data_IF_241322185296
#
_entry.id   IF_241322185296
#
_cell.length_a   1.000
_cell.length_b   1.000
_cell.length_c   1.000
_cell.angle_alpha   90.00
_cell.angle_beta   90.00
_cell.angle_gamma   90.00
#
_symmetry.space_group_name_H-M   'P 1'
#
loop_
_entity.id
_entity.type
_entity.pdbx_description
1 polymer ?
#
# COMPACT_ATOMS: atom_id res chain seq x y z
N UNK A 1 -14.24 17.27 0.30
CA UNK A 1 -13.01 16.99 -0.66
C UNK A 1 -12.31 17.19 -0.48
N UNK A 2 -11.42 18.48 0.04
CA UNK A 2 -10.28 18.30 0.68
C UNK A 2 -9.60 17.53 1.71
N UNK A 3 -10.54 17.05 2.65
CA UNK A 3 -9.79 16.47 3.84
C UNK A 3 -9.84 14.80 3.18
N UNK A 4 -10.59 14.22 2.16
CA UNK A 4 -10.33 13.18 1.69
C UNK A 4 -9.09 13.17 1.06
N UNK A 5 -8.58 13.91 0.18
CA UNK A 5 -7.77 13.73 -0.69
C UNK A 5 -6.88 13.68 0.35
N UNK A 6 -6.26 14.89 1.72
CA UNK A 6 -5.93 14.87 2.28
C UNK A 6 -5.11 13.91 3.24
N UNK A 7 -6.22 13.13 3.51
CA UNK A 7 -6.65 11.61 4.54
C UNK A 7 -5.59 10.74 3.54
N UNK A 8 -6.04 10.35 1.82
CA UNK A 8 -5.25 9.59 1.05
C UNK A 8 -3.65 9.86 1.13
N UNK A 9 -3.25 10.82 0.91
CA UNK A 9 -1.99 11.14 0.71
C UNK A 9 -1.03 10.81 2.20
N UNK A 10 -1.62 11.07 3.45
CA UNK A 10 -0.62 10.71 4.86
C UNK A 10 -1.19 8.83 4.60
N UNK A 11 -2.42 8.69 4.36
CA UNK A 11 -2.28 6.92 4.14
C UNK A 11 -1.02 6.56 3.23
N UNK A 12 -0.96 7.26 2.07
CA UNK A 12 0.45 7.03 1.24
C UNK A 12 1.68 7.17 2.02
N UNK A 13 1.85 8.01 2.24
CA UNK A 13 3.25 8.93 3.28
C UNK A 13 3.26 7.52 3.98
N UNK A 14 2.39 7.13 4.93
CA UNK A 14 2.41 6.33 6.10
C UNK A 14 2.86 4.86 5.55
N UNK A 15 2.39 4.75 4.51
CA UNK A 15 2.82 3.14 3.49
C UNK A 15 4.60 3.44 2.89
N UNK A 16 4.74 4.65 2.50
CA UNK A 16 6.22 4.35 2.06
C UNK A 16 7.10 4.69 3.11
N UNK A 17 6.45 5.33 4.44
CA UNK A 17 7.40 5.23 5.51
C UNK A 17 7.53 3.95 6.39
N UNK A 18 6.36 3.01 6.65
CA UNK A 18 6.66 1.44 7.09
C UNK A 18 7.44 1.10 6.17
N UNK A 19 7.62 1.15 4.31
CA UNK A 19 8.57 0.19 4.05
C UNK A 19 10.14 0.51 4.40
N UNK A 20 10.21 1.81 4.17
CA UNK A 20 11.64 2.55 4.47
C UNK A 20 11.80 2.11 5.99
N UNK A 21 10.79 2.37 6.76
CA UNK A 21 11.11 1.47 8.24
C UNK A 21 11.95 0.64 8.62
N UNK A 22 11.60 -1.15 7.56
CA UNK A 22 11.04 -1.79 7.72
C UNK A 22 12.53 -2.58 6.91
N UNK A 23 13.10 -1.53 5.69
CA UNK A 23 14.20 -1.55 5.23
C UNK A 23 15.29 -1.56 6.25
N UNK A 24 15.17 -0.45 6.66
CA UNK A 24 16.12 0.22 8.13
C UNK A 24 16.24 -1.05 9.20
N UNK A 25 15.36 -1.39 9.82
CA UNK A 25 15.24 -2.83 10.95
C UNK A 25 15.70 -3.98 10.10
N UNK A 26 15.62 -4.20 8.57
CA UNK A 26 16.19 -5.13 8.27
C UNK A 26 18.08 -4.99 8.09
N UNK A 27 18.30 -4.31 8.10
CA UNK A 27 19.91 -3.39 7.93
C UNK A 27 20.35 -3.61 9.45
N UNK A 28 19.68 -3.00 10.40
CA UNK A 28 19.92 -2.83 11.72
C UNK A 28 19.85 -4.11 13.10
N UNK A 29 19.28 -5.35 12.37
CA UNK A 29 18.91 -6.51 12.87
C UNK A 29 17.67 -6.22 13.92
N UNK A 30 16.96 -5.10 13.58
CA UNK A 30 15.91 -5.03 14.43
C UNK A 30 14.52 -5.37 14.39
N UNK A 31 13.45 -5.25 14.78
CA UNK A 31 12.02 -6.10 14.79
C UNK A 31 11.70 -5.34 13.66
N UNK A 32 11.65 -6.38 12.56
CA UNK A 32 10.58 -6.45 11.09
C UNK A 32 8.69 -6.21 11.30
N UNK A 33 8.43 -5.41 10.73
CA UNK A 33 6.96 -5.12 10.55
C UNK A 33 6.41 -6.80 9.75
N UNK A 34 5.30 -6.78 10.62
CA UNK A 34 4.65 -8.08 9.89
C UNK A 34 4.13 -7.78 9.04
N UNK A 35 4.48 -8.57 7.64
CA UNK A 35 3.46 -8.53 6.66
C UNK A 35 2.06 -8.03 5.96
N UNK A 36 1.15 -8.63 7.98
CA UNK A 36 0.11 -8.32 7.85
C UNK A 36 -0.48 -6.45 8.27
N UNK A 37 0.41 -5.90 8.58
CA UNK A 37 0.52 -4.39 8.90
C UNK A 37 0.19 -4.06 7.56
N UNK A 38 1.43 -4.11 6.88
CA UNK A 38 1.47 -3.78 5.31
C UNK A 38 0.34 -3.79 4.82
N UNK A 39 -0.16 -4.87 4.49
CA UNK A 39 -1.15 -5.26 3.76
C UNK A 39 -2.71 -4.43 4.49
N UNK A 40 -2.93 -4.28 5.46
CA UNK A 40 -3.65 -3.62 6.54
C UNK A 40 -3.89 -2.38 5.76
N UNK A 41 -2.50 -1.45 5.57
CA UNK A 41 -2.34 0.08 5.40
C UNK A 41 -2.61 0.60 4.04
N UNK A 42 -2.09 -0.86 2.76
CA UNK A 42 -2.36 -0.50 1.49
C UNK A 42 -4.09 -1.04 1.62
N UNK A 43 -4.76 -1.57 2.20
CA UNK A 43 -6.28 -2.39 2.16
C UNK A 43 -7.19 -0.28 2.30
N UNK A 44 -6.75 0.52 3.60
CA UNK A 44 -7.26 1.22 3.75
C UNK A 44 -6.97 2.87 2.64
N UNK A 45 -6.21 2.41 1.77
CA UNK A 45 -5.87 3.09 0.92
C UNK A 45 -4.28 3.91 0.14
N UNK A 46 -3.47 3.28 0.86
CA UNK A 46 -2.46 3.20 1.25
C UNK A 46 -1.71 2.65 0.01
N UNK A 47 -2.47 1.74 -1.54
CA UNK A 47 -1.69 0.66 -1.70
C UNK A 47 -1.10 1.45 -2.99
N UNK A 48 -0.90 2.57 -3.57
CA UNK A 48 -0.01 3.40 -4.09
C UNK A 48 1.16 3.27 -3.84
N UNK A 49 1.29 4.29 -2.52
CA UNK A 49 2.10 4.35 -1.67
C UNK A 49 3.27 3.06 -1.07
N UNK A 50 2.48 2.00 -0.88
CA UNK A 50 2.96 0.58 -0.48
C UNK A 50 3.28 0.04 -1.88
N UNK A 51 2.74 -0.04 -2.73
CA UNK A 51 3.66 -0.39 -4.18
C UNK A 51 4.73 0.03 -4.33
N UNK A 52 4.57 1.60 -4.25
CA UNK A 52 6.09 2.42 -4.74
C UNK A 52 7.14 2.48 -3.56
N UNK A 53 6.85 2.04 -2.68
CA UNK A 53 7.54 1.27 -1.07
C UNK A 53 8.09 0.03 -1.33
N UNK A 54 7.33 -0.79 -2.02
CA UNK A 54 8.44 -2.04 -2.18
C UNK A 54 8.91 -2.03 -3.25
N UNK A 55 9.25 -0.79 -4.25
CA UNK A 55 9.90 -0.98 -5.50
C UNK A 55 10.79 -0.54 -5.38
N UNK A 56 10.55 0.67 -4.46
CA UNK A 56 11.88 1.67 -3.98
C UNK A 56 12.19 0.94 -3.00
N UNK A 57 12.44 0.31 -1.74
CA UNK A 57 13.07 -0.30 -1.07
C UNK A 57 13.48 -1.56 -1.55
N UNK A 58 12.92 -1.95 -2.59
CA UNK A 58 12.86 -3.88 -3.34
C UNK A 58 12.88 -4.43 -1.91
N UNK A 59 11.59 -4.11 -1.01
CA UNK A 59 11.75 -4.95 0.28
C UNK A 59 10.61 -6.31 -0.15
N UNK A 60 11.19 -7.99 0.03
CA UNK A 60 10.34 -8.87 0.15
C UNK A 60 9.52 -8.86 -1.66
N UNK A 61 10.10 -8.55 -2.64
CA UNK A 61 9.85 -8.37 -3.76
C UNK A 61 9.65 -10.09 -4.23
N UNK A 62 10.85 -10.67 -3.94
CA UNK A 62 10.74 -11.95 -4.31
C UNK A 62 9.61 -12.66 -3.67
N UNK A 63 8.69 -12.47 -2.54
CA UNK A 63 7.61 -13.12 -2.33
C UNK A 63 6.38 -13.01 -2.91
N UNK A 64 6.56 -13.30 -3.73
CA UNK A 64 5.44 -13.73 -5.06
C UNK A 64 3.80 -13.47 -4.33
N UNK A 65 3.32 -14.36 -3.02
CA UNK A 65 2.20 -14.14 -2.27
C UNK A 65 2.17 -12.67 -1.64
N UNK A 66 2.88 -12.12 -1.27
CA UNK A 66 2.65 -10.58 -0.80
C UNK A 66 2.50 -9.28 -2.10
N UNK A 67 3.40 -9.36 -3.03
CA UNK A 67 3.20 -8.79 -4.42
C UNK A 67 1.57 -9.14 -4.82
N UNK A 68 1.25 -10.41 -4.69
CA UNK A 68 -0.17 -10.50 -5.07
C UNK A 68 -1.50 -10.14 -4.15
N UNK A 69 -0.68 -10.42 -2.71
CA UNK A 69 -2.30 -9.77 -2.03
C UNK A 69 -1.85 -8.05 -2.40
N UNK A 70 -0.91 -7.47 -2.46
CA UNK A 70 -0.91 -6.24 -2.77
C UNK A 70 -1.43 -5.20 -4.16
N UNK A 71 -1.04 -6.37 -5.16
CA UNK A 71 -1.49 -6.17 -6.07
C UNK A 71 -3.38 -6.34 -6.38
N UNK A 72 -3.57 -7.46 -5.96
CA UNK A 72 -5.40 -7.24 -5.87
C UNK A 72 -5.92 -6.66 -5.28
N UNK A 73 -5.04 -6.29 -3.94
CA UNK A 73 -5.51 -4.60 -2.98
C UNK A 73 -5.93 -3.62 -4.28
N UNK A 74 -4.90 -3.40 -4.89
CA UNK A 74 -5.32 -2.19 -5.63
C UNK A 74 -6.24 -1.99 -6.46
N UNK A 75 -6.09 -3.58 -7.31
CA UNK A 75 -7.50 -3.68 -8.41
C UNK A 75 -8.49 -4.06 -8.26
N UNK A 76 -8.96 -4.48 -6.95
CA UNK A 76 -10.37 -4.46 -6.28
C UNK A 76 -10.42 -2.89 -6.15
N UNK A 77 -9.70 -1.99 -5.14
CA UNK A 77 -9.68 -0.61 -5.21
C UNK A 77 -10.14 0.19 -6.58
N UNK A 78 -9.39 0.00 -7.47
CA UNK A 78 -9.43 0.57 -8.94
C UNK A 78 -10.93 0.01 -9.24
N UNK A 79 -11.41 -1.37 -9.46
CA UNK A 79 -12.36 -1.90 -9.86
C UNK A 79 -13.47 -1.30 -9.15
N UNK A 80 -13.43 -0.72 -8.02
CA UNK A 80 -14.78 -0.58 -7.23
C UNK A 80 -14.82 1.03 -7.93
N UNK A 81 -13.98 1.73 -7.76
CA UNK A 81 -14.04 3.04 -7.97
C UNK A 81 -15.04 3.49 -9.68
N UNK A 82 -14.06 2.02 -10.32
CA UNK A 82 -14.48 2.80 -11.81
C UNK A 82 -15.98 1.98 -11.68
N UNK A 83 -16.09 1.00 -11.55
CA UNK A 83 -17.87 0.29 -11.36
C UNK A 83 -18.69 1.39 -10.33
N UNK A 84 -18.13 1.96 -9.42
CA UNK A 84 -18.72 3.20 -8.92
C UNK A 84 -19.08 4.15 -10.03
N UNK A 85 -17.95 4.48 -10.57
CA UNK A 85 -17.81 6.22 -11.94
C UNK A 85 -19.02 5.42 -12.19
N UNK A 86 -18.79 4.35 -12.96
CA UNK A 86 -19.83 3.95 -14.05
C UNK A 86 -21.03 3.61 -13.78
N UNK A 87 -21.55 3.30 -13.01
CA UNK A 87 -23.10 3.36 -12.11
C UNK A 87 -23.80 4.67 -12.26
N UNK A 88 -22.71 5.96 -11.72
CA UNK A 88 -22.51 7.17 -11.49
C UNK A 88 -23.19 7.95 -12.70
N UNK A 89 -22.87 7.45 -13.88
CA UNK A 89 -23.04 7.79 -14.73
C UNK A 89 -23.97 7.62 -16.15
N UNK A 90 -24.70 6.48 -15.50
CA UNK A 90 -25.79 5.71 -16.20
C UNK A 90 -27.18 6.60 -15.56
#
# INVERSE_FOLDING_TARGET
MAPVWAGLISLNAVALTLYGFDKRQAIAGGMRIPEIVLHLVALFGGSPGALAGQELFRHKTRKRGFRLVLVGTFLLQAGLIYGYWRLSRG
#
